data_IF_015752421935
#
_entry.id   IF_015752421935
#
_cell.length_a   1.000
_cell.length_b   1.000
_cell.length_c   1.000
_cell.angle_alpha   90.00
_cell.angle_beta   90.00
_cell.angle_gamma   90.00
#
_symmetry.space_group_name_H-M   'P 1'
#
loop_
_entity.id
_entity.type
_entity.pdbx_description
1 polymer ?
#
# COMPACT_ATOMS: atom_id res chain seq x y z
N UNK A 1 1.22 57.51 3.44
CA UNK A 1 0.30 57.11 2.70
C UNK A 1 0.71 56.58 1.08
N UNK A 2 0.98 54.77 1.94
CA UNK A 2 1.61 54.47 0.07
C UNK A 2 1.44 54.57 -1.13
N UNK A 3 2.17 54.81 -2.13
CA UNK A 3 1.43 54.85 -3.29
C UNK A 3 1.48 53.17 -3.79
N UNK A 4 0.13 53.29 -4.36
CA UNK A 4 -0.56 51.70 -5.00
C UNK A 4 0.42 51.99 -6.45
N UNK A 5 1.31 51.60 -6.78
CA UNK A 5 1.54 50.64 -7.85
C UNK A 5 0.42 50.15 -9.07
N UNK A 6 -0.13 51.36 -9.99
CA UNK A 6 -1.39 50.92 -10.74
C UNK A 6 -0.71 49.49 -12.33
N UNK A 7 -1.27 48.71 -12.03
CA UNK A 7 -1.07 48.09 -13.42
C UNK A 7 -1.34 48.63 -14.64
N UNK A 8 0.10 48.75 -15.49
CA UNK A 8 -0.38 49.49 -16.57
C UNK A 8 -0.80 49.01 -18.17
N UNK A 9 -1.57 49.82 -18.78
CA UNK A 9 -2.20 48.96 -19.80
C UNK A 9 -1.76 48.11 -20.70
N UNK A 10 -0.41 48.46 -20.78
CA UNK A 10 0.65 47.93 -21.53
C UNK A 10 0.66 46.43 -21.00
N UNK A 11 0.79 46.00 -19.69
CA UNK A 11 0.96 45.17 -19.08
C UNK A 11 -0.27 43.85 -19.17
N UNK A 12 -1.76 44.39 -18.92
CA UNK A 12 -2.63 43.62 -19.19
C UNK A 12 -3.21 43.52 -20.70
N UNK A 13 -2.15 44.24 -21.51
CA UNK A 13 -2.24 43.41 -22.80
C UNK A 13 -1.64 42.59 -23.13
N UNK A 14 -0.04 42.34 -22.71
CA UNK A 14 0.44 41.62 -23.14
C UNK A 14 0.01 39.87 -22.41
N UNK A 15 -0.53 40.38 -20.89
CA UNK A 15 -1.26 39.22 -20.42
C UNK A 15 -2.46 38.62 -21.22
N UNK A 16 -3.35 39.15 -21.75
CA UNK A 16 -4.44 38.73 -22.64
C UNK A 16 -3.59 38.16 -23.69
N UNK A 17 -2.68 38.35 -24.31
CA UNK A 17 -2.00 38.18 -25.64
C UNK A 17 -1.76 36.75 -25.32
N UNK A 18 -0.68 36.66 -23.81
CA UNK A 18 -0.28 35.33 -23.47
C UNK A 18 -1.22 34.24 -23.17
N UNK A 19 -2.26 34.66 -22.12
CA UNK A 19 -3.44 33.86 -21.74
C UNK A 19 -4.05 33.35 -23.39
N UNK A 20 -4.08 33.85 -24.52
CA UNK A 20 -4.62 33.58 -26.06
C UNK A 20 -3.92 32.72 -26.52
N UNK A 21 -2.71 32.64 -26.27
CA UNK A 21 -1.65 31.44 -26.94
C UNK A 21 -1.65 30.39 -25.72
N UNK A 22 -2.05 30.09 -24.82
CA UNK A 22 -1.85 29.44 -23.85
C UNK A 22 -3.10 28.30 -23.66
N UNK A 23 -4.18 29.02 -24.11
CA UNK A 23 -5.81 28.50 -23.68
C UNK A 23 -6.22 27.69 -24.44
N UNK A 24 -5.55 27.84 -26.42
CA UNK A 24 -6.00 26.57 -27.62
C UNK A 24 -4.82 25.60 -26.44
N UNK A 25 -3.87 25.14 -26.15
CA UNK A 25 -2.74 24.18 -26.12
C UNK A 25 -3.10 23.04 -24.52
N UNK A 26 -4.11 23.95 -23.73
CA UNK A 26 -4.32 23.71 -23.00
C UNK A 26 -5.49 22.88 -23.14
N UNK A 27 -6.13 23.36 -23.83
CA UNK A 27 -7.61 22.92 -24.57
C UNK A 27 -7.15 21.39 -25.24
N UNK A 28 -6.57 21.66 -26.42
CA UNK A 28 -6.29 20.74 -27.23
C UNK A 28 -4.80 19.16 -25.73
N UNK A 29 -4.80 20.05 -25.04
CA UNK A 29 -3.90 18.54 -23.91
C UNK A 29 -5.40 18.12 -23.32
N UNK A 30 -6.45 18.67 -22.64
CA UNK A 30 -7.61 18.28 -21.89
C UNK A 30 -8.09 17.47 -22.91
N UNK A 31 -8.36 17.59 -24.16
CA UNK A 31 -8.91 17.02 -25.47
C UNK A 31 -8.61 15.79 -25.75
N UNK A 32 -6.34 15.40 -26.02
CA UNK A 32 -6.04 14.91 -25.88
C UNK A 32 -6.10 13.51 -24.43
N UNK A 33 -6.26 14.07 -23.53
CA UNK A 33 -6.29 13.33 -22.40
C UNK A 33 -7.51 12.20 -22.02
N UNK A 34 -8.40 13.04 -22.93
CA UNK A 34 -9.89 12.68 -22.90
C UNK A 34 -9.82 11.92 -23.66
N UNK A 35 -9.40 11.77 -24.98
CA UNK A 35 -9.54 10.70 -25.76
C UNK A 35 -8.83 9.15 -25.57
N UNK A 36 -7.63 9.96 -25.27
CA UNK A 36 -6.94 8.66 -24.94
C UNK A 36 -7.21 7.86 -23.96
N UNK A 37 -8.26 8.72 -22.48
CA UNK A 37 -8.87 7.84 -21.41
C UNK A 37 -9.96 7.27 -22.57
N UNK A 38 -10.87 7.85 -23.39
CA UNK A 38 -11.88 7.16 -23.77
C UNK A 38 -11.15 6.10 -24.66
N UNK A 39 -10.14 6.05 -25.42
CA UNK A 39 -9.84 4.81 -26.00
C UNK A 39 -9.16 4.03 -25.08
N UNK A 40 -8.66 4.10 -23.84
CA UNK A 40 -8.50 3.42 -23.02
C UNK A 40 -9.36 2.43 -21.79
N UNK A 41 -10.92 3.33 -21.70
CA UNK A 41 -12.26 3.22 -21.53
C UNK A 41 -12.95 1.63 -23.04
N UNK A 42 -12.45 2.43 -23.89
CA UNK A 42 -13.16 1.16 -25.38
C UNK A 42 -12.03 -0.21 -25.08
N UNK A 43 -10.78 -0.15 -25.05
CA UNK A 43 -10.47 -1.45 -25.11
C UNK A 43 -10.16 -2.24 -23.96
N UNK A 44 -11.09 -1.43 -22.52
CA UNK A 44 -11.05 -2.03 -21.38
C UNK A 44 -12.99 -2.50 -21.77
N UNK A 45 -13.40 -1.73 -22.49
CA UNK A 45 -14.94 -2.22 -22.89
C UNK A 45 -15.14 -3.07 -23.86
N UNK A 46 -14.40 -3.33 -24.78
CA UNK A 46 -14.22 -4.71 -25.60
C UNK A 46 -13.65 -6.21 -24.87
N UNK A 47 -13.00 -5.19 -24.37
CA UNK A 47 -11.78 -6.54 -22.93
C UNK A 47 -13.33 -7.27 -22.33
N UNK A 48 -14.80 -6.35 -22.10
CA UNK A 48 -15.83 -6.76 -20.99
C UNK A 48 -16.20 -7.72 -21.28
N UNK A 49 -15.95 -8.83 -21.63
CA UNK A 49 -16.19 -10.27 -21.27
C UNK A 49 -15.35 -10.50 -20.07
N UNK A 50 -14.30 -9.70 -19.59
CA UNK A 50 -13.08 -9.72 -18.76
C UNK A 50 -13.62 -9.65 -17.64
N UNK A 51 -14.50 -10.04 -16.71
CA UNK A 51 -14.42 -10.38 -15.73
C UNK A 51 -14.40 -8.87 -14.21
N UNK A 52 -15.55 -9.35 -13.43
CA UNK A 52 -15.31 -7.97 -12.43
C UNK A 52 -13.80 -8.12 -11.34
N UNK A 53 -13.34 -9.27 -11.69
CA UNK A 53 -11.69 -9.56 -10.83
C UNK A 53 -10.91 -8.55 -11.48
N UNK A 54 -10.56 -8.73 -13.02
CA UNK A 54 -9.90 -7.60 -13.61
C UNK A 54 -9.90 -5.90 -13.16
N UNK A 55 -11.13 -6.00 -12.78
CA UNK A 55 -11.84 -4.21 -12.76
C UNK A 55 -10.71 -3.87 -11.51
N UNK A 56 -11.32 -4.81 -11.05
CA UNK A 56 -10.98 -4.87 -9.32
C UNK A 56 -9.67 -4.47 -8.96
N UNK A 57 -8.68 -5.81 -9.53
CA UNK A 57 -7.53 -5.41 -9.47
C UNK A 57 -6.61 -4.59 -10.57
N UNK A 58 -7.58 -4.05 -11.41
CA UNK A 58 -6.74 -2.29 -12.03
C UNK A 58 -6.72 -1.36 -10.79
N UNK A 59 -8.32 -1.41 -10.31
CA UNK A 59 -8.50 -0.43 -9.88
C UNK A 59 -7.45 -0.23 -8.24
N UNK A 60 -7.54 -2.00 -7.29
CA UNK A 60 -6.10 -1.59 -6.92
C UNK A 60 -4.93 -1.45 -6.96
N UNK A 61 -4.32 -1.39 -8.20
CA UNK A 61 -3.15 -1.22 -8.67
C UNK A 61 -3.23 0.56 -8.62
N UNK A 62 -4.30 0.50 -9.35
CA UNK A 62 -4.45 2.32 -9.82
C UNK A 62 -4.55 3.16 -8.66
N UNK A 63 -5.18 3.00 -7.76
CA UNK A 63 -5.76 3.44 -6.18
C UNK A 63 -4.40 3.42 -5.39
N UNK A 64 -3.24 2.40 -6.13
CA UNK A 64 -2.05 2.15 -4.93
C UNK A 64 -1.61 3.36 -4.82
N UNK A 65 -1.13 3.26 -3.45
CA UNK A 65 0.65 4.26 -2.77
C UNK A 65 1.91 3.81 -3.54
N UNK A 66 1.63 3.23 -4.77
CA UNK A 66 2.89 2.62 -5.49
C UNK A 66 3.50 2.29 -4.34
N UNK A 67 3.77 1.44 -3.58
CA UNK A 67 4.25 0.84 -2.35
C UNK A 67 3.92 -0.90 -3.05
N UNK A 68 4.23 -1.24 -3.91
CA UNK A 68 3.66 -3.35 -4.66
C UNK A 68 5.15 -4.13 -4.24
N UNK A 69 4.85 -4.94 -3.61
CA UNK A 69 5.59 -6.27 -3.04
C UNK A 69 5.18 -7.34 -4.24
N UNK A 70 6.19 -7.67 -5.13
CA UNK A 70 5.95 -8.89 -5.97
C UNK A 70 6.62 -9.79 -5.53
N UNK A 71 6.46 -11.38 -5.31
CA UNK A 71 7.13 -12.39 -5.03
C UNK A 71 7.09 -13.23 -5.94
N UNK A 72 8.01 -14.12 -6.44
CA UNK A 72 7.77 -14.66 -7.81
C UNK A 72 8.41 -15.98 -7.49
N UNK A 73 7.26 -16.88 -6.80
CA UNK A 73 7.73 -18.09 -6.42
C UNK A 73 6.99 -18.87 -7.76
N UNK A 74 6.35 -20.45 -7.56
CA UNK A 74 5.77 -21.27 -8.94
C UNK A 74 4.70 -19.77 -9.68
N UNK A 75 4.00 -18.78 -8.95
CA UNK A 75 2.94 -17.75 -9.23
C UNK A 75 3.67 -16.64 -8.93
N UNK A 76 2.99 -15.72 -8.99
CA UNK A 76 3.42 -14.12 -8.53
C UNK A 76 2.57 -13.66 -7.68
N UNK A 77 2.79 -13.58 -6.83
CA UNK A 77 1.95 -12.84 -5.19
C UNK A 77 2.18 -11.23 -5.75
N UNK A 78 1.11 -10.67 -5.56
CA UNK A 78 1.19 -9.23 -5.62
C UNK A 78 0.58 -8.57 -4.23
N UNK A 79 1.05 -7.94 -3.64
CA UNK A 79 0.71 -7.22 -2.14
C UNK A 79 0.80 -5.55 -2.78
N UNK A 80 -0.06 -5.03 -2.13
CA UNK A 80 -0.34 -3.39 -2.05
C UNK A 80 -0.46 -3.10 -0.87
N UNK A 81 0.25 -2.35 -0.08
CA UNK A 81 0.75 -2.13 0.97
C UNK A 81 -0.56 -0.85 1.36
N UNK A 82 -0.96 0.07 0.34
CA UNK A 82 -2.39 1.13 0.61
C UNK A 82 -2.54 1.13 -0.64
N UNK A 83 -4.11 0.94 -0.42
CA UNK A 83 -5.08 1.17 -1.49
C UNK A 83 -5.96 1.87 -1.39
N UNK A 84 -6.81 2.74 -1.84
CA UNK A 84 -8.12 2.97 -1.92
C UNK A 84 -9.44 2.53 -2.40
N UNK A 85 -9.27 1.56 -2.85
CA UNK A 85 -10.10 0.57 -3.81
C UNK A 85 -10.69 -0.74 -2.67
N UNK A 86 -10.88 -0.04 -1.36
CA UNK A 86 -11.42 -1.43 -0.50
C UNK A 86 -13.03 -2.02 -0.97
N UNK A 87 -12.41 -3.11 -0.62
CA UNK A 87 -14.51 -4.18 -0.90
C UNK A 87 -15.33 -4.00 0.29
N UNK A 88 -14.62 -3.81 1.56
CA UNK A 88 -15.21 -3.87 2.80
C UNK A 88 -15.20 -2.21 4.09
N UNK A 89 -15.14 -1.07 3.01
CA UNK A 89 -15.26 -0.01 2.90
C UNK A 89 -13.71 0.70 4.21
N UNK A 90 -12.68 0.03 4.12
CA UNK A 90 -11.82 0.24 4.43
C UNK A 90 -10.70 1.86 4.02
N UNK A 91 -10.75 3.10 4.75
CA UNK A 91 -9.88 4.02 4.37
C UNK A 91 -9.08 3.96 3.62
N UNK A 92 -8.06 2.78 3.89
CA UNK A 92 -7.10 2.22 3.17
C UNK A 92 -6.86 1.18 3.50
N UNK A 93 -6.52 0.04 2.44
CA UNK A 93 -6.29 -1.50 2.85
C UNK A 93 -4.94 -1.92 2.26
N UNK A 94 -4.56 -2.68 2.73
CA UNK A 94 -3.59 -3.71 2.38
C UNK A 94 -3.92 -4.52 1.88
N UNK A 95 -3.70 -4.79 0.44
CA UNK A 95 -4.38 -6.27 -0.65
C UNK A 95 -3.41 -7.30 -0.84
N UNK A 96 -3.81 -8.12 -1.17
CA UNK A 96 -2.69 -9.03 -1.72
C UNK A 96 -3.51 -10.03 -2.91
N UNK A 97 -2.80 -10.11 -3.58
CA UNK A 97 -3.17 -11.23 -4.82
C UNK A 97 -2.73 -12.62 -4.65
N UNK A 98 -2.95 -13.71 -4.14
CA UNK A 98 -2.10 -14.80 -4.06
C UNK A 98 -3.17 -16.02 -4.80
N UNK A 99 -2.76 -16.63 -5.18
CA UNK A 99 -2.66 -17.76 -5.84
C UNK A 99 -2.46 -19.25 -4.73
N UNK A 100 -3.89 -19.63 -4.61
CA UNK A 100 -3.45 -21.41 -4.05
C UNK A 100 -3.26 -22.62 -4.94
N UNK A 101 -2.09 -22.73 -5.20
CA UNK A 101 -1.57 -24.12 -5.86
C UNK A 101 -2.53 -25.58 -6.08
N UNK A 102 -3.10 -26.12 -5.11
CA UNK A 102 -3.57 -27.08 -4.52
C UNK A 102 -4.95 -26.20 -5.16
N UNK A 103 -5.89 -25.50 -5.95
CA UNK A 103 -7.41 -25.86 -6.25
C UNK A 103 -7.06 -24.84 -7.72
N UNK A 104 -6.06 -24.04 -7.61
CA UNK A 104 -5.67 -22.97 -9.18
C UNK A 104 -6.58 -21.86 -8.43
N UNK A 105 -6.92 -21.31 -7.98
CA UNK A 105 -7.79 -20.23 -7.51
C UNK A 105 -7.16 -18.98 -7.38
N UNK A 106 -7.33 -18.22 -7.38
CA UNK A 106 -6.70 -16.62 -7.30
C UNK A 106 -7.69 -16.30 -5.88
N UNK A 107 -7.00 -15.44 -5.27
CA UNK A 107 -7.60 -15.14 -4.12
C UNK A 107 -7.23 -13.62 -3.85
N UNK A 108 -8.13 -12.72 -3.49
CA UNK A 108 -7.79 -11.28 -3.15
C UNK A 108 -7.98 -11.31 -1.47
N UNK A 109 -7.14 -10.89 -0.38
CA UNK A 109 -6.86 -11.12 0.85
C UNK A 109 -7.47 -9.32 0.52
N UNK A 110 -7.76 -9.02 1.44
CA UNK A 110 -8.14 -7.58 1.83
C UNK A 110 -8.31 -7.27 3.39
N UNK A 111 -7.54 -6.62 4.26
CA UNK A 111 -7.18 -6.49 5.66
C UNK A 111 -6.21 -5.40 5.78
N UNK A 112 -5.93 -4.76 7.33
CA UNK A 112 -4.95 -3.57 8.07
C UNK A 112 -4.07 -4.42 8.48
N UNK A 113 -2.59 -3.62 8.13
CA UNK A 113 -1.25 -4.40 9.18
C UNK A 113 -1.03 -5.97 9.40
N UNK A 114 -1.45 -6.95 7.96
CA UNK A 114 -1.27 -8.09 8.24
C UNK A 114 0.13 -8.43 7.31
N UNK A 115 0.45 -9.82 7.57
CA UNK A 115 1.78 -10.64 6.58
C UNK A 115 1.19 -11.77 6.11
N UNK A 116 1.62 -12.14 4.81
CA UNK A 116 1.46 -13.67 4.16
C UNK A 116 2.79 -13.96 4.84
N UNK A 117 2.75 -15.75 5.02
CA UNK A 117 1.21 -15.98 5.43
C UNK A 117 0.41 -16.12 6.70
N UNK A 118 -0.76 -15.74 6.53
CA UNK A 118 -1.94 -15.44 7.33
C UNK A 118 -1.67 -16.25 9.35
N UNK A 119 -1.68 -14.67 9.92
CA UNK A 119 -1.77 -15.60 11.15
C UNK A 119 -2.78 -16.05 11.55
N UNK A 120 -3.55 -16.82 12.77
CA UNK A 120 -4.56 -16.86 13.78
C UNK A 120 -5.37 -15.92 13.76
N UNK A 121 -4.20 -14.62 14.39
CA UNK A 121 -5.10 -13.32 14.54
C UNK A 121 -5.35 -12.73 13.84
N UNK A 122 -5.21 -12.69 12.50
CA UNK A 122 -4.83 -11.78 11.56
C UNK A 122 -6.29 -11.50 10.90
N UNK A 123 -6.96 -10.85 10.97
CA UNK A 123 -8.21 -10.01 10.97
C UNK A 123 -8.53 -9.46 9.44
N UNK A 124 -8.72 -10.28 8.78
CA UNK A 124 -8.68 -10.13 6.85
C UNK A 124 -9.91 -11.02 6.29
N UNK A 125 -10.29 -10.24 5.39
CA UNK A 125 -11.32 -10.88 3.99
C UNK A 125 -10.76 -11.62 2.94
N UNK A 126 -11.19 -12.64 2.69
CA UNK A 126 -10.39 -13.55 2.19
C UNK A 126 -11.61 -14.05 1.01
N UNK A 127 -11.32 -13.30 -0.38
CA UNK A 127 -12.45 -13.53 -1.37
C UNK A 127 -11.80 -14.11 -2.47
N UNK A 128 -12.37 -15.47 -3.04
CA UNK A 128 -11.75 -16.35 -4.19
C UNK A 128 -12.32 -15.62 -5.74
N UNK A 129 -11.44 -15.10 -6.15
CA UNK A 129 -11.89 -13.98 -7.15
C UNK A 129 -11.75 -15.05 -8.29
N UNK A 130 -11.05 -15.69 -8.84
CA UNK A 130 -11.29 -16.82 -10.34
C UNK A 130 -10.60 -17.85 -9.89
N UNK A 131 -11.51 -19.13 -10.49
CA UNK A 131 -11.29 -20.17 -10.43
C UNK A 131 -10.25 -20.77 -11.54
N UNK A 132 -9.75 -21.96 -11.49
CA UNK A 132 -9.34 -23.11 -12.84
C UNK A 132 -8.28 -21.74 -13.45
N UNK A 133 -7.65 -21.60 -12.83
CA UNK A 133 -6.31 -20.32 -12.95
C UNK A 133 -5.03 -20.90 -13.76
N UNK A 134 -5.02 -20.58 -14.71
CA UNK A 134 -3.79 -20.96 -15.50
C UNK A 134 -2.64 -20.38 -15.71
N UNK A 135 -2.76 -19.43 -15.58
CA UNK A 135 -1.64 -18.21 -15.63
C UNK A 135 -2.07 -16.27 -14.35
N UNK A 136 -0.89 -16.27 -13.46
CA UNK A 136 -0.90 -15.09 -13.31
C UNK A 136 0.04 -14.64 -12.61
N UNK A 137 0.59 -13.68 -13.44
CA UNK A 137 1.89 -13.14 -13.33
C UNK A 137 2.10 -11.30 -13.98
N UNK A 138 2.77 -11.06 -12.55
CA UNK A 138 2.65 -9.46 -12.53
C UNK A 138 4.14 -8.48 -12.38
N UNK A 139 4.46 -8.13 -13.99
CA UNK A 139 5.48 -7.42 -13.86
C UNK A 139 5.27 -5.43 -13.81
N UNK A 140 6.61 -5.48 -13.06
CA UNK A 140 6.85 -3.80 -12.84
C UNK A 140 8.08 -3.21 -13.10
N UNK A 141 8.15 -2.32 -13.90
CA UNK A 141 9.48 -1.37 -14.24
C UNK A 141 8.92 -0.36 -14.62
N UNK A 142 9.72 0.69 -13.37
CA UNK A 142 9.69 1.98 -13.27
C UNK A 142 8.12 2.25 -12.26
N UNK A 143 7.62 3.26 -13.17
CA UNK A 143 6.03 3.58 -13.35
C UNK A 143 5.11 2.89 -13.53
N UNK A 144 5.54 1.60 -14.19
CA UNK A 144 4.58 0.70 -14.74
C UNK A 144 4.43 -0.60 -14.09
N UNK A 145 3.19 -1.11 -14.40
CA UNK A 145 2.66 -2.82 -13.87
C UNK A 145 1.97 -3.11 -15.36
N UNK A 146 2.69 -4.22 -15.19
CA UNK A 146 1.73 -5.18 -16.65
C UNK A 146 1.30 -6.70 -15.38
N UNK A 147 -0.03 -6.58 -15.68
CA UNK A 147 -0.42 -7.50 -15.71
C UNK A 147 -0.63 -8.57 -16.39
N UNK A 148 -0.98 -9.65 -16.40
CA UNK A 148 -1.26 -11.33 -17.63
C UNK A 148 -1.93 -12.40 -16.36
N UNK A 149 -3.03 -12.38 -17.12
CA UNK A 149 -4.05 -13.40 -16.43
C UNK A 149 -4.49 -14.61 -17.39
N UNK A 150 -4.67 -15.69 -17.01
CA UNK A 150 -5.43 -16.39 -17.72
C UNK A 150 -6.43 -17.65 -16.84
N UNK A 151 -7.38 -17.35 -17.55
CA UNK A 151 -8.66 -18.69 -16.57
C UNK A 151 -8.63 -19.75 -17.98
N UNK A 152 -8.59 -21.01 -17.60
CA UNK A 152 -8.88 -21.96 -18.50
C UNK A 152 -10.28 -22.16 -19.44
N UNK A 153 -9.73 -22.40 -20.53
CA UNK A 153 -10.32 -22.52 -22.03
C UNK A 153 -10.57 -21.07 -22.31
N UNK A 154 -9.99 -19.95 -21.73
CA UNK A 154 -10.64 -18.36 -21.66
C UNK A 154 -9.57 -17.89 -22.69
N UNK A 155 -9.69 -16.71 -23.89
CA UNK A 155 -8.53 -15.74 -24.22
C UNK A 155 -7.88 -15.25 -22.66
N UNK A 156 -6.31 -15.28 -23.34
CA UNK A 156 -5.53 -14.72 -22.14
C UNK A 156 -6.04 -13.03 -21.79
N UNK A 157 -5.80 -12.33 -20.52
CA UNK A 157 -5.98 -11.03 -20.74
C UNK A 157 -4.48 -10.45 -19.67
N UNK A 158 -4.62 -9.38 -20.63
CA UNK A 158 -3.30 -8.15 -20.38
C UNK A 158 -3.65 -7.08 -20.43
N UNK A 159 -3.09 -6.32 -18.91
CA UNK A 159 -3.56 -4.62 -19.17
C UNK A 159 -2.43 -4.40 -18.31
N UNK A 160 -2.31 -3.03 -18.59
CA UNK A 160 -0.33 -1.91 -18.19
C UNK A 160 -1.79 -0.30 -17.48
N UNK A 161 -1.27 -0.59 -16.18
CA UNK A 161 -1.03 0.47 -15.87
C UNK A 161 0.55 1.73 -15.20
N UNK A 162 0.40 2.71 -15.66
CA UNK A 162 1.16 3.56 -16.09
C UNK A 162 0.78 5.04 -14.42
N UNK A 163 2.34 5.04 -14.29
CA UNK A 163 1.87 6.76 -13.35
C UNK A 163 2.24 5.75 -12.04
N UNK A 164 2.68 4.74 -11.84
CA UNK A 164 2.35 3.95 -10.38
C UNK A 164 4.11 4.12 -9.76
N UNK A 165 3.93 5.15 -9.09
CA UNK A 165 5.26 5.76 -8.64
C UNK A 165 5.86 5.22 -7.18
N UNK A 166 7.11 4.51 -6.83
CA UNK A 166 7.16 4.69 -4.77
C UNK A 166 7.14 5.82 -4.72
N UNK A 167 6.45 6.13 -3.09
CA UNK A 167 6.15 7.46 -2.16
C UNK A 167 7.96 7.09 -1.79
N UNK A 168 8.33 8.19 -2.47
CA UNK A 168 10.06 8.93 -2.07
C UNK A 168 10.39 8.90 -0.76
N UNK A 169 11.40 7.79 -0.47
CA UNK A 169 12.22 7.83 1.25
C UNK A 169 12.20 9.05 1.82
N UNK A 170 11.37 9.16 2.53
CA UNK A 170 11.29 10.73 3.58
C UNK A 170 12.53 10.71 4.21
N UNK A 171 13.51 11.74 3.69
CA UNK A 171 15.01 11.66 4.35
C UNK A 171 14.86 11.53 5.67
N UNK A 172 15.31 10.54 6.39
CA UNK A 172 15.52 10.37 7.90
C UNK A 172 16.19 12.02 8.37
N UNK A 173 15.23 12.87 9.02
CA UNK A 173 15.32 14.13 9.44
C UNK A 173 16.79 13.40 10.87
N UNK A 174 18.09 13.58 10.30
CA UNK A 174 19.13 13.20 11.60
C UNK A 174 18.87 13.89 12.98
N UNK A 175 18.74 13.45 13.77
CA UNK A 175 18.78 13.86 15.19
C UNK A 175 19.70 14.60 15.44
N UNK A 176 19.57 16.00 15.42
CA UNK A 176 21.00 16.81 16.02
C UNK A 176 21.60 15.88 17.46
N UNK A 177 22.53 15.46 17.68
CA UNK A 177 22.90 14.67 18.73
C UNK A 177 22.79 16.44 19.25
N UNK A 178 21.89 16.24 20.66
CA UNK A 178 22.50 16.95 21.98
C UNK A 178 23.66 17.14 22.34
N UNK A 179 24.01 18.65 22.35
CA UNK A 179 25.59 18.99 23.04
C UNK A 179 26.00 17.87 24.64
N UNK A 180 26.79 16.99 24.43
CA UNK A 180 27.46 15.82 25.63
C UNK A 180 27.78 17.63 26.59
N UNK A 181 26.91 18.09 27.67
CA UNK A 181 27.52 18.23 29.23
C UNK A 181 28.80 17.68 29.48
N UNK A 182 29.61 18.24 29.49
CA UNK A 182 30.69 18.07 30.39
C UNK A 182 30.79 17.75 31.47
N UNK A 183 30.85 17.14 32.55
CA UNK A 183 31.28 17.66 34.31
C UNK A 183 30.26 17.84 34.97
N UNK A 184 30.27 16.90 36.01
CA UNK A 184 30.85 17.40 37.60
C UNK A 184 30.71 15.93 38.32
N UNK A 185 31.61 15.23 38.63
CA UNK A 185 31.43 14.45 40.09
C UNK A 185 31.65 15.01 41.18
N UNK A 186 30.75 14.67 41.80
CA UNK A 186 31.11 14.98 43.46
C UNK A 186 30.43 14.17 43.97
N UNK A 187 30.82 13.08 44.91
CA UNK A 187 31.02 12.27 45.85
C UNK A 187 30.28 13.03 47.34
N UNK A 188 29.22 12.75 47.89
CA UNK A 188 29.38 12.84 49.11
C UNK A 188 28.13 11.84 49.91
N UNK A 189 28.13 11.31 50.95
CA UNK A 189 27.07 10.10 51.19
C UNK A 189 26.61 10.36 52.47
N UNK A 190 25.33 10.51 52.82
CA UNK A 190 25.33 10.17 54.29
C UNK A 190 23.75 9.37 54.28
N UNK A 191 23.86 8.30 55.35
CA UNK A 191 22.96 7.63 55.45
C UNK A 191 21.25 8.00 55.64
N UNK A 192 20.37 7.62 55.45
CA UNK A 192 19.30 7.12 56.67
C UNK A 192 18.41 5.84 55.94
N UNK A 193 18.36 4.79 57.23
CA UNK A 193 17.90 3.75 57.56
C UNK A 193 15.85 3.81 57.60
N UNK A 194 15.41 3.09 57.12
CA UNK A 194 14.08 2.49 57.93
C UNK A 194 14.23 1.14 57.30
N UNK A 195 14.05 0.32 57.88
CA UNK A 195 13.57 -1.22 57.37
C UNK A 195 12.38 -1.26 57.86
N UNK A 196 11.17 -1.87 58.13
CA UNK A 196 11.06 -3.43 57.93
C UNK A 196 9.41 -4.19 57.41
N UNK A 197 8.78 -4.93 57.35
CA UNK A 197 9.70 -6.23 56.98
C UNK A 197 8.82 -7.03 56.06
N UNK A 198 9.68 -8.19 55.33
CA UNK A 198 8.99 -9.10 54.82
C UNK A 198 8.40 -10.48 56.49
N UNK A 199 7.13 -10.98 55.23
CA UNK A 199 6.72 -11.97 56.38
C UNK A 199 6.93 -13.28 55.33
N UNK A 200 7.50 -14.26 55.35
CA UNK A 200 7.74 -15.97 55.34
C UNK A 200 6.81 -16.33 56.08
N UNK A 201 6.01 -17.10 55.91
CA UNK A 201 5.63 -18.60 56.50
C UNK A 201 5.11 -19.85 55.39
N UNK A 202 6.48 -20.94 56.38
CA UNK A 202 6.18 -21.98 55.55
C UNK A 202 5.41 -22.92 55.99
N UNK A 203 5.43 -24.14 54.98
CA UNK A 203 4.33 -25.29 55.49
C UNK A 203 3.85 -26.01 54.63
N UNK A 204 4.47 -27.23 53.61
CA UNK A 204 4.56 -28.56 53.91
C UNK A 204 2.90 -29.01 53.44
N UNK A 205 2.59 -29.95 53.14
CA UNK A 205 3.57 -31.34 52.36
C UNK A 205 2.67 -32.24 51.45
N UNK A 206 3.82 -33.25 50.69
CA UNK A 206 3.42 -34.20 50.83
C UNK A 206 2.16 -34.72 49.35
N UNK A 207 2.75 -35.64 48.04
CA UNK A 207 1.35 -36.33 47.81
C UNK A 207 2.25 -36.82 46.38
N UNK A 208 2.88 -38.37 46.55
CA UNK A 208 3.42 -38.88 45.17
C UNK A 208 1.37 -39.45 44.49
N UNK A 209 1.78 -39.38 43.27
CA UNK A 209 1.26 -40.88 42.73
C UNK A 209 1.71 -40.77 40.81
N UNK A 210 2.23 -41.45 40.45
CA UNK A 210 1.55 -41.62 38.97
C UNK A 210 0.66 -42.50 38.29
N UNK A 211 0.12 -42.39 37.00
CA UNK A 211 -0.05 -43.32 36.66
C UNK A 211 -0.57 -42.99 35.25
N UNK A 212 0.62 -44.00 34.14
CA UNK A 212 0.35 -44.19 33.05
C UNK A 212 -1.27 -45.29 32.46
N UNK A 213 -1.71 -45.73 31.67
CA UNK A 213 -2.59 -46.75 31.03
C UNK A 213 -3.66 -45.86 30.52
N UNK A 214 -4.18 -45.99 29.53
CA UNK A 214 -4.32 -46.72 28.53
C UNK A 214 -4.56 -45.94 26.94
#
# INVERSE_FOLDING_TARGET
>A
MDRRKAFTLLEVLISIALLGIILPALYQSVDMLRDSNRQLFKYVEKSKKVTKVTKTLYLDILSSDGNLTLTKDDFTRLCIEQTKNSLYALPSAKVCWVVLKKDHVLLRVEGNGYTLPLGEDDRVEANIVMKDLELFDVYRSKDKVLVLMQQAKKKPISFMVQGIDKPGKKKKKHKKKKPKKAGKTSKSGENNTTKSPEHNRTGSSTGQNGSKVR
#
